data_IF_619885158949
#
_entry.id   IF_619885158949
#
_cell.length_a   1.000
_cell.length_b   1.000
_cell.length_c   1.000
_cell.angle_alpha   90.00
_cell.angle_beta   90.00
_cell.angle_gamma   90.00
#
_symmetry.space_group_name_H-M   'P 1'
#
loop_
_entity.id
_entity.type
_entity.pdbx_description
1 polymer ?
#
# COMPACT_ATOMS: atom_id res chain seq x y z
N UNK A 1 -1.11 -26.43 -5.97
CA UNK A 1 -1.67 -25.75 -7.23
C UNK A 1 -1.53 -24.32 -6.61
N UNK A 2 -1.37 -23.21 -7.40
CA UNK A 2 -2.03 -22.13 -7.09
C UNK A 2 -3.70 -21.45 -7.45
N UNK A 3 -4.47 -21.03 -6.74
CA UNK A 3 -5.85 -21.09 -6.78
C UNK A 3 -5.76 -19.78 -7.24
N UNK A 4 -6.56 -19.78 -8.33
CA UNK A 4 -6.70 -18.61 -9.32
C UNK A 4 -7.62 -17.92 -8.43
N UNK A 5 -6.94 -16.76 -7.48
CA UNK A 5 -7.60 -15.78 -6.68
C UNK A 5 -8.22 -14.83 -7.03
N UNK A 6 -9.31 -14.20 -6.97
CA UNK A 6 -9.83 -12.95 -8.15
C UNK A 6 -9.98 -12.38 -7.22
N UNK A 7 -9.62 -10.67 -6.98
CA UNK A 7 -9.98 -9.45 -6.20
C UNK A 7 -10.59 -8.06 -6.79
N UNK A 8 -12.14 -8.28 -6.46
CA UNK A 8 -12.64 -6.92 -6.74
C UNK A 8 -12.10 -5.81 -6.19
N UNK A 9 -12.08 -4.26 -6.54
CA UNK A 9 -11.84 -3.10 -6.22
C UNK A 9 -13.07 -3.08 -4.61
N UNK A 10 -12.49 -1.96 -3.76
CA UNK A 10 -12.69 -1.77 -2.91
C UNK A 10 -13.81 -0.66 -2.57
N UNK A 11 -15.07 -0.23 -2.16
CA UNK A 11 -15.67 0.63 -2.77
C UNK A 11 -15.88 1.20 -1.49
N UNK A 12 -15.90 2.87 -2.17
CA UNK A 12 -16.05 3.72 -0.66
C UNK A 12 -16.97 4.45 -0.83
N UNK A 13 -17.78 4.94 0.05
CA UNK A 13 -19.30 5.65 -0.11
C UNK A 13 -19.19 7.05 1.36
N UNK A 14 -19.85 8.40 0.51
CA UNK A 14 -19.94 9.26 1.76
C UNK A 14 -20.83 9.29 1.85
N UNK A 15 -21.37 9.51 3.51
CA UNK A 15 -22.31 9.24 4.20
C UNK A 15 -22.57 11.01 5.39
N UNK A 16 -23.58 11.53 5.66
CA UNK A 16 -23.52 12.70 6.12
C UNK A 16 -23.42 12.13 7.70
N UNK A 17 -22.04 12.63 7.30
CA UNK A 17 -21.01 12.91 8.77
C UNK A 17 -20.41 11.58 9.72
N UNK A 18 -20.10 10.58 8.47
CA UNK A 18 -19.69 9.42 8.38
C UNK A 18 -19.37 8.75 6.71
N UNK A 19 -18.28 7.59 6.55
CA UNK A 19 -17.83 7.36 5.38
C UNK A 19 -17.48 5.77 5.57
N UNK A 20 -18.30 4.92 4.40
CA UNK A 20 -18.32 3.39 4.44
C UNK A 20 -17.08 3.26 3.41
N UNK A 21 -16.25 2.28 4.06
CA UNK A 21 -14.86 1.59 3.14
C UNK A 21 -15.46 0.07 3.04
N UNK A 22 -16.36 -0.28 2.13
CA UNK A 22 -16.36 -2.02 1.67
C UNK A 22 -15.60 -2.48 0.74
N UNK A 23 -15.17 -3.84 1.30
CA UNK A 23 -14.32 -4.28 1.03
C UNK A 23 -14.70 -6.02 0.37
N UNK A 24 -15.01 -6.09 -0.57
CA UNK A 24 -15.63 -7.69 -1.23
C UNK A 24 -14.80 -8.60 -0.57
N UNK A 25 -15.64 -9.91 -0.60
CA UNK A 25 -15.21 -11.50 -0.46
C UNK A 25 -14.18 -11.57 -1.10
N UNK A 26 -12.60 -11.61 -0.97
CA UNK A 26 -11.48 -12.35 -1.42
C UNK A 26 -11.47 -13.78 -1.33
N UNK A 27 -10.99 -14.99 -3.03
CA UNK A 27 -11.21 -16.15 -2.62
C UNK A 27 -9.98 -16.48 -1.50
N UNK A 28 -10.88 -17.28 -0.65
CA UNK A 28 -10.49 -18.04 0.28
C UNK A 28 -10.92 -17.23 1.91
N UNK A 29 -11.29 -16.03 1.81
CA UNK A 29 -12.11 -15.38 2.85
C UNK A 29 -13.97 -15.78 3.28
N UNK A 30 -14.29 -15.86 4.44
CA UNK A 30 -15.68 -16.25 5.07
C UNK A 30 -16.32 -14.84 4.83
N UNK A 31 -15.78 -13.67 4.82
CA UNK A 31 -16.58 -12.87 5.10
C UNK A 31 -16.39 -11.34 4.61
N UNK A 32 -17.21 -10.25 3.25
CA UNK A 32 -16.60 -9.27 3.53
C UNK A 32 -16.21 -7.92 4.72
N UNK A 33 -15.97 -7.06 3.90
CA UNK A 33 -15.81 -6.54 5.42
C UNK A 33 -15.97 -5.03 5.02
N UNK A 34 -17.08 -4.34 5.76
CA UNK A 34 -17.25 -3.10 5.74
C UNK A 34 -16.98 -2.24 6.96
N UNK A 35 -15.95 -1.32 7.00
CA UNK A 35 -16.00 -0.20 7.84
C UNK A 35 -16.33 0.80 7.78
N UNK A 36 -16.95 1.71 8.74
CA UNK A 36 -17.52 2.55 8.80
C UNK A 36 -17.02 3.51 10.01
N UNK A 37 -17.02 3.97 9.43
CA UNK A 37 -15.52 5.91 9.74
C UNK A 37 -16.34 6.55 10.45
N UNK A 38 -16.64 6.64 11.55
CA UNK A 38 -17.39 7.86 12.14
C UNK A 38 -16.48 9.40 12.70
N UNK A 39 -16.85 10.42 11.93
CA UNK A 39 -15.93 11.76 12.19
C UNK A 39 -16.67 12.98 13.02
N UNK A 40 -17.79 12.26 13.18
CA UNK A 40 -18.79 13.29 13.74
C UNK A 40 -19.32 13.19 15.30
N UNK A 41 -18.83 14.06 16.08
CA UNK A 41 -19.56 13.18 17.36
C UNK A 41 -20.43 13.37 17.87
N UNK A 42 -21.55 13.50 17.46
CA UNK A 42 -22.88 13.62 17.67
C UNK A 42 -23.77 11.91 17.39
N UNK A 43 -22.96 11.76 16.26
CA UNK A 43 -22.97 10.37 15.73
C UNK A 43 -22.69 8.98 16.19
N UNK A 44 -21.39 9.11 17.58
CA UNK A 44 -20.81 8.30 18.13
C UNK A 44 -21.88 7.52 18.69
N UNK A 45 -22.95 7.76 19.59
CA UNK A 45 -23.54 7.21 19.99
C UNK A 45 -24.82 6.57 19.50
N UNK A 46 -25.02 6.47 18.27
CA UNK A 46 -25.89 6.35 17.29
C UNK A 46 -24.67 5.38 16.57
N UNK A 47 -23.62 4.78 16.79
CA UNK A 47 -22.72 3.93 16.03
C UNK A 47 -23.12 2.60 15.94
N UNK A 48 -24.24 2.12 16.88
CA UNK A 48 -24.83 0.94 17.17
C UNK A 48 -25.84 0.78 15.86
N UNK A 49 -26.55 1.94 15.61
CA UNK A 49 -28.05 2.23 14.88
C UNK A 49 -27.31 2.25 13.36
N UNK A 50 -26.19 2.64 13.44
CA UNK A 50 -25.55 3.03 11.93
C UNK A 50 -24.94 1.60 11.36
N UNK A 51 -24.38 0.87 12.60
CA UNK A 51 -24.38 -0.27 11.83
C UNK A 51 -24.67 -0.68 11.70
N UNK A 52 -25.82 -1.27 11.93
CA UNK A 52 -26.98 -2.49 11.78
C UNK A 52 -27.71 -1.87 10.66
N UNK A 53 -27.96 -0.86 10.20
CA UNK A 53 -28.69 -0.29 9.09
C UNK A 53 -27.13 -0.25 7.84
N UNK A 54 -26.11 -0.08 7.83
CA UNK A 54 -25.27 -0.27 6.94
C UNK A 54 -25.27 -1.48 6.66
N UNK A 55 -25.17 -2.65 7.81
CA UNK A 55 -25.48 -4.10 7.13
C UNK A 55 -26.21 -4.24 6.79
N UNK A 56 -27.11 -4.13 6.50
CA UNK A 56 -28.88 -4.77 6.08
C UNK A 56 -28.43 -3.87 4.57
N UNK A 57 -28.08 -2.46 4.03
CA UNK A 57 -27.86 -2.14 3.02
C UNK A 57 -27.19 -2.35 2.29
N UNK A 58 -25.75 -2.97 2.41
CA UNK A 58 -24.44 -3.53 1.87
C UNK A 58 -24.89 -5.04 1.69
N UNK A 59 -25.76 -5.77 2.36
CA UNK A 59 -26.11 -7.06 2.28
C UNK A 59 -27.48 -7.56 0.99
N UNK A 60 -28.37 -5.89 0.96
CA UNK A 60 -29.06 -6.16 0.28
C UNK A 60 -28.43 -6.26 -1.07
N UNK A 61 -27.58 -5.00 -1.10
CA UNK A 61 -26.36 -4.75 -2.52
C UNK A 61 -26.40 -5.42 -2.93
N UNK A 62 -25.24 -6.71 -2.05
CA UNK A 62 -24.09 -7.56 -2.36
C UNK A 62 -24.38 -8.79 -1.47
N UNK A 63 -24.74 -9.66 -2.02
CA UNK A 63 -26.07 -10.81 -0.49
C UNK A 63 -24.83 -11.71 -0.07
N UNK A 64 -23.70 -11.38 0.15
CA UNK A 64 -23.04 -12.35 1.12
C UNK A 64 -22.55 -11.70 2.49
N UNK A 65 -21.77 -12.74 2.97
CA UNK A 65 -21.40 -12.81 4.69
C UNK A 65 -20.76 -11.31 4.50
N UNK A 66 -21.05 -10.55 5.67
CA UNK A 66 -20.25 -9.50 6.05
C UNK A 66 -19.88 -9.11 7.63
N UNK A 67 -19.05 -8.77 7.32
CA UNK A 67 -18.30 -8.06 8.82
C UNK A 67 -18.18 -6.91 9.16
N UNK A 68 -18.77 -5.94 9.90
CA UNK A 68 -19.00 -4.48 10.10
C UNK A 68 -17.97 -3.94 11.19
N UNK A 69 -17.26 -3.34 11.12
CA UNK A 69 -16.09 -3.12 11.82
C UNK A 69 -16.56 -1.23 11.97
N UNK A 70 -17.18 -0.92 13.22
CA UNK A 70 -16.79 0.61 13.83
C UNK A 70 -15.79 0.98 13.88
N UNK A 71 -15.41 2.51 13.06
CA UNK A 71 -13.88 3.15 14.21
C UNK A 71 -14.56 4.48 14.39
N UNK A 72 -14.76 4.93 15.27
CA UNK A 72 -14.40 6.51 15.60
C UNK A 72 -13.25 7.43 15.20
N UNK A 73 -13.19 8.02 14.81
CA UNK A 73 -12.46 9.10 13.87
C UNK A 73 -12.54 10.64 14.60
N UNK A 74 -13.14 10.79 15.94
CA UNK A 74 -13.26 11.45 16.74
C UNK A 74 -12.37 11.66 17.46
N UNK A 75 -11.97 12.53 17.83
CA UNK A 75 -10.94 13.29 18.96
C UNK A 75 -11.67 12.91 20.81
N UNK A 76 -13.11 12.15 20.54
CA UNK A 76 -13.37 11.45 21.80
C UNK A 76 -12.91 9.91 21.71
N UNK A 77 -12.65 9.40 22.85
CA UNK A 77 -11.62 8.07 23.41
C UNK A 77 -12.47 7.30 23.63
N UNK A 78 -13.77 6.76 22.94
CA UNK A 78 -14.59 5.82 22.76
C UNK A 78 -14.09 4.93 22.36
N UNK A 79 -14.23 3.75 22.88
CA UNK A 79 -13.65 2.20 22.33
C UNK A 79 -15.13 1.89 21.60
N UNK A 80 -15.07 1.12 20.52
CA UNK A 80 -16.20 0.76 19.67
C UNK A 80 -16.73 0.07 20.34
N UNK A 81 -15.91 -1.08 21.60
CA UNK A 81 -16.44 -2.00 22.72
C UNK A 81 -17.34 -0.93 23.86
N UNK A 82 -16.71 -0.28 24.28
CA UNK A 82 -17.38 0.69 25.49
C UNK A 82 -18.80 0.64 24.84
N UNK A 83 -19.31 1.29 23.55
CA UNK A 83 -20.56 1.74 23.05
C UNK A 83 -21.25 0.48 22.59
N UNK A 84 -20.72 -0.60 22.18
CA UNK A 84 -21.55 -1.89 21.83
C UNK A 84 -21.02 -3.48 22.32
N UNK A 85 -20.37 -3.38 23.52
CA UNK A 85 -20.14 -4.35 23.79
C UNK A 85 -18.80 -5.45 23.45
N UNK A 86 -18.86 -5.42 22.00
CA UNK A 86 -18.03 -6.66 20.80
C UNK A 86 -17.80 -5.30 19.97
N UNK A 87 -16.97 -6.27 19.23
CA UNK A 87 -15.67 -4.91 18.40
C UNK A 87 -16.27 -4.71 17.22
N UNK A 88 -17.37 -6.18 16.94
CA UNK A 88 -17.77 -6.32 15.36
C UNK A 88 -19.10 -6.83 15.28
N UNK A 89 -19.90 -6.70 14.23
CA UNK A 89 -21.01 -7.21 13.79
C UNK A 89 -20.75 -7.68 12.81
N UNK A 90 -21.47 -9.25 12.34
CA UNK A 90 -21.90 -10.33 11.89
C UNK A 90 -23.08 -10.17 11.22
N UNK A 91 -23.16 -10.13 9.79
CA UNK A 91 -24.16 -10.17 9.22
C UNK A 91 -23.91 -11.22 7.78
N UNK A 92 -25.23 -12.02 7.41
CA UNK A 92 -25.82 -12.83 6.41
C UNK A 92 -26.98 -12.81 6.00
N UNK A 93 -27.24 -13.21 4.42
CA UNK A 93 -28.80 -12.97 4.18
C UNK A 93 -28.98 -14.60 4.63
N UNK A 94 -30.52 -14.35 4.84
CA UNK A 94 -31.41 -15.76 5.66
C UNK A 94 -32.36 -15.59 4.35
N UNK A 95 -33.52 -16.73 4.40
CA UNK A 95 -34.96 -16.70 3.99
C UNK A 95 -35.70 -16.18 4.42
N UNK A 96 -35.78 -15.64 5.50
CA UNK A 96 -36.52 -14.49 6.60
C UNK A 96 -35.89 -12.53 6.32
N UNK A 97 -35.08 -11.95 5.25
CA UNK A 97 -34.17 -11.31 5.54
C UNK A 97 -33.02 -11.60 5.68
N UNK A 98 -32.42 -10.25 6.42
CA UNK A 98 -30.86 -10.00 7.41
C UNK A 98 -30.89 -10.52 8.48
N UNK A 99 -30.04 -11.88 8.96
CA UNK A 99 -29.76 -12.21 10.20
C UNK A 99 -28.65 -11.30 10.43
N UNK A 100 -27.86 -11.13 12.07
CA UNK A 100 -27.41 -10.46 11.96
C UNK A 100 -26.85 -10.40 13.50
N UNK A 101 -25.77 -10.67 14.21
CA UNK A 101 -25.36 -10.81 15.83
C UNK A 101 -23.56 -10.14 15.86
N UNK A 102 -23.93 -9.33 16.61
CA UNK A 102 -22.80 -8.89 17.16
C UNK A 102 -21.64 -10.20 18.29
N UNK A 103 -20.55 -9.81 17.69
CA UNK A 103 -19.33 -11.08 17.80
C UNK A 103 -19.88 -11.96 17.13
N UNK A 104 -19.25 -13.77 17.88
CA UNK A 104 -19.26 -14.99 16.74
C UNK A 104 -20.50 -15.74 16.74
N UNK A 105 -20.78 -16.12 15.52
CA UNK A 105 -21.52 -16.50 15.53
C UNK A 105 -22.25 -18.23 16.07
N UNK A 106 -23.13 -18.37 17.07
CA UNK A 106 -23.37 -19.16 17.55
C UNK A 106 -23.15 -20.71 16.57
N UNK A 107 -22.64 -21.33 16.95
CA UNK A 107 -22.02 -22.83 16.20
C UNK A 107 -23.12 -23.52 15.10
N UNK A 108 -24.53 -23.37 15.49
CA UNK A 108 -25.64 -23.55 14.61
C UNK A 108 -25.88 -22.55 13.55
N UNK A 109 -25.41 -21.42 13.46
CA UNK A 109 -25.84 -20.07 12.93
C UNK A 109 -25.08 -19.93 11.78
N UNK A 110 -23.84 -20.49 11.89
CA UNK A 110 -22.90 -20.31 10.66
C UNK A 110 -23.84 -20.02 9.57
N UNK A 111 -23.25 -18.76 8.21
CA UNK A 111 -23.59 -19.33 6.89
C UNK A 111 -23.68 -20.23 6.24
N UNK A 112 -23.99 -20.94 5.83
CA UNK A 112 -23.98 -21.84 4.63
C UNK A 112 -24.16 -20.74 3.17
N UNK A 113 -23.50 -19.79 2.76
CA UNK A 113 -23.60 -19.71 1.46
C UNK A 113 -22.24 -19.74 0.21
N UNK A 114 -22.35 -20.19 -0.88
CA UNK A 114 -21.83 -20.45 -1.59
C UNK A 114 -20.79 -19.24 -2.50
N UNK A 115 -19.42 -18.86 -1.50
CA UNK A 115 -18.47 -18.14 -1.73
C UNK A 115 -17.25 -18.47 -3.01
N UNK A 116 -17.96 -19.55 -3.76
CA UNK A 116 -17.12 -19.59 -5.17
C UNK A 116 -17.31 -18.42 -6.15
N UNK A 117 -15.79 -18.66 -7.29
CA UNK A 117 -15.17 -17.97 -8.12
C UNK A 117 -16.86 -17.54 -8.90
N UNK A 118 -17.30 -18.56 -9.44
CA UNK A 118 -18.78 -18.22 -9.83
C UNK A 118 -20.10 -17.40 -9.59
N UNK A 119 -20.09 -17.57 -8.21
CA UNK A 119 -21.15 -16.71 -7.62
C UNK A 119 -20.56 -15.79 -7.15
N UNK A 120 -19.45 -15.66 -6.48
CA UNK A 120 -18.98 -13.89 -6.67
C UNK A 120 -18.65 -13.13 -7.74
N UNK A 121 -18.63 -13.13 -8.45
CA UNK A 121 -18.78 -13.12 -9.81
C UNK A 121 -20.09 -12.36 -10.09
N UNK A 122 -21.17 -13.44 -9.66
CA UNK A 122 -22.29 -12.70 -10.20
C UNK A 122 -23.09 -11.39 -9.25
N UNK A 123 -22.41 -12.25 -7.62
CA UNK A 123 -22.99 -11.07 -6.83
C UNK A 123 -21.84 -9.46 -7.11
N UNK A 124 -21.08 -9.39 -7.64
CA UNK A 124 -20.13 -8.30 -7.44
C UNK A 124 -20.36 -7.82 -8.92
N UNK A 125 -20.86 -8.22 -9.98
CA UNK A 125 -21.17 -8.09 -11.43
C UNK A 125 -21.20 -5.94 -11.61
N UNK A 126 -20.06 -6.22 -11.91
CA UNK A 126 -19.96 -4.92 -12.50
C UNK A 126 -19.22 -3.96 -11.64
N UNK A 127 -18.75 -4.62 -10.85
CA UNK A 127 -16.83 -4.26 -9.72
C UNK A 127 -16.05 -4.27 -10.98
N UNK A 128 -14.76 -3.74 -11.19
CA UNK A 128 -13.63 -4.01 -11.50
C UNK A 128 -13.03 -5.05 -10.32
N UNK A 129 -12.40 -5.90 -11.28
CA UNK A 129 -11.32 -7.15 -10.83
C UNK A 129 -10.00 -7.22 -11.11
N UNK A 130 -9.28 -8.25 -10.53
CA UNK A 130 -7.94 -8.18 -11.03
C UNK A 130 -8.06 -9.46 -10.32
N UNK A 131 -6.98 -10.59 -11.36
CA UNK A 131 -6.74 -11.69 -11.01
C UNK A 131 -5.94 -11.97 -10.91
N UNK A 132 -5.14 -12.87 -10.02
CA UNK A 132 -4.15 -13.57 -9.56
C UNK A 132 -2.85 -13.27 -10.98
N UNK A 133 -3.81 -13.94 -11.73
CA UNK A 133 -2.70 -13.49 -13.26
C UNK A 133 -2.12 -12.53 -13.78
N UNK A 134 -3.21 -11.34 -13.75
CA UNK A 134 -2.44 -10.18 -14.00
C UNK A 134 -2.12 -9.30 -13.15
N UNK A 135 -1.97 -9.92 -11.80
CA UNK A 135 -0.90 -9.21 -10.56
C UNK A 135 0.31 -9.87 -11.00
N UNK A 136 0.52 -10.99 -11.53
CA UNK A 136 1.68 -12.00 -11.35
C UNK A 136 2.66 -11.51 -12.67
N UNK A 137 1.66 -10.85 -13.92
CA UNK A 137 2.38 -10.51 -15.10
C UNK A 137 2.46 -8.95 -14.72
N UNK A 138 2.02 -8.30 -14.39
CA UNK A 138 2.73 -6.98 -13.58
C UNK A 138 3.77 -7.56 -12.59
N UNK A 139 3.84 -8.11 -11.55
CA UNK A 139 5.09 -8.02 -10.99
C UNK A 139 6.28 -8.48 -11.80
N UNK A 140 5.95 -9.41 -12.79
CA UNK A 140 7.34 -10.07 -13.71
C UNK A 140 7.41 -8.56 -14.31
N UNK A 141 6.79 -7.77 -15.03
CA UNK A 141 7.06 -6.61 -15.81
C UNK A 141 8.44 -5.88 -14.92
N UNK A 142 7.89 -5.55 -13.56
CA UNK A 142 8.91 -4.97 -12.84
C UNK A 142 9.98 -5.80 -12.54
N UNK A 143 10.33 -7.16 -12.73
CA UNK A 143 11.30 -7.78 -12.07
C UNK A 143 11.97 -7.98 -13.69
N UNK A 144 11.51 -7.65 -14.50
CA UNK A 144 12.35 -7.66 -16.11
C UNK A 144 13.05 -6.20 -16.06
N UNK A 145 12.85 -5.20 -15.16
CA UNK A 145 13.88 -4.07 -15.26
C UNK A 145 14.94 -4.49 -14.10
N UNK A 146 14.85 -4.83 -12.95
CA UNK A 146 15.57 -5.46 -11.95
C UNK A 146 16.61 -6.25 -12.52
N UNK A 147 16.18 -7.08 -13.53
CA UNK A 147 17.00 -8.17 -14.39
C UNK A 147 17.93 -7.57 -15.38
N UNK A 148 17.32 -6.60 -16.66
CA UNK A 148 17.97 -5.43 -17.33
C UNK A 148 18.70 -4.77 -16.46
N UNK A 149 19.10 -4.08 -15.46
CA UNK A 149 20.07 -3.70 -14.27
C UNK A 149 20.88 -4.30 -14.42
N UNK A 150 20.70 -5.54 -13.65
CA UNK A 150 21.36 -6.49 -13.39
C UNK A 150 22.73 -6.67 -14.50
N UNK A 151 21.83 -7.22 -15.56
CA UNK A 151 22.65 -7.36 -16.58
C UNK A 151 23.46 -6.44 -17.17
N UNK A 152 23.13 -4.83 -17.16
CA UNK A 152 24.07 -3.68 -17.70
C UNK A 152 25.42 -3.60 -16.79
N UNK A 153 24.70 -4.20 -15.21
CA UNK A 153 26.38 -4.11 -14.01
C UNK A 153 27.32 -5.26 -14.38
N UNK A 154 26.76 -6.42 -14.62
CA UNK A 154 27.67 -7.64 -15.11
C UNK A 154 28.27 -7.29 -16.45
N UNK A 155 27.59 -6.51 -17.36
CA UNK A 155 28.51 -6.59 -18.45
C UNK A 155 29.53 -5.45 -18.37
N UNK A 156 29.33 -4.54 -17.62
CA UNK A 156 30.37 -3.18 -17.06
C UNK A 156 31.65 -3.40 -16.48
N UNK A 157 31.05 -4.16 -15.39
CA UNK A 157 32.00 -4.79 -14.53
C UNK A 157 32.90 -5.76 -14.59
N UNK A 158 32.50 -7.09 -15.33
CA UNK A 158 33.00 -8.01 -15.53
C UNK A 158 33.47 -8.29 -17.45
N UNK A 159 32.43 -7.97 -18.33
CA UNK A 159 32.68 -8.03 -19.68
C UNK A 159 33.30 -7.06 -20.13
N UNK A 160 33.07 -6.02 -20.39
CA UNK A 160 34.29 -4.71 -20.52
C UNK A 160 35.61 -5.23 -20.45
N UNK A 161 35.72 -5.07 -19.07
CA UNK A 161 37.45 -5.38 -18.60
C UNK A 161 37.82 -7.28 -19.21
N UNK A 162 37.19 -8.01 -19.03
CA UNK A 162 37.68 -8.95 -19.91
C UNK A 162 38.53 -8.50 -21.07
N UNK A 163 37.06 -8.13 -22.06
CA UNK A 163 37.36 -7.90 -23.25
C UNK A 163 38.52 -7.10 -23.52
N UNK A 164 38.80 -5.77 -22.67
CA UNK A 164 40.00 -5.05 -22.69
C UNK A 164 41.27 -5.89 -22.39
N UNK A 165 41.09 -6.82 -21.45
CA UNK A 165 42.26 -7.93 -21.53
C UNK A 165 42.41 -8.26 -22.14
N UNK A 166 41.67 -9.08 -22.99
CA UNK A 166 41.70 -10.19 -23.85
C UNK A 166 42.29 -9.48 -25.42
N UNK A 167 42.02 -8.08 -25.57
CA UNK A 167 42.25 -7.16 -26.93
C UNK A 167 43.72 -7.10 -26.34
N UNK A 168 44.22 -6.88 -25.14
CA UNK A 168 45.95 -6.73 -24.78
C UNK A 168 46.56 -7.17 -24.57
N UNK A 169 46.05 -8.97 -25.19
CA UNK A 169 47.05 -9.80 -25.82
C UNK A 169 47.38 -9.64 -26.94
N UNK A 170 46.38 -9.55 -27.75
CA UNK A 170 46.53 -9.55 -29.19
C UNK A 170 47.30 -8.27 -30.24
N UNK A 171 46.40 -7.44 -29.65
CA UNK A 171 47.22 -5.89 -29.56
C UNK A 171 47.52 -4.94 -29.06
N UNK A 172 48.45 -4.93 -28.02
CA UNK A 172 48.74 -3.72 -26.88
C UNK A 172 48.46 -2.30 -27.29
N UNK A 173 48.08 -1.82 -28.69
CA UNK A 173 48.18 -0.62 -28.81
C UNK A 173 46.18 -0.53 -28.84
N UNK A 174 45.74 -1.05 -29.56
CA UNK A 174 44.39 -1.42 -29.04
C UNK A 174 44.05 -1.61 -28.38
N UNK A 175 44.52 -2.31 -27.37
CA UNK A 175 43.93 -2.75 -25.84
C UNK A 175 44.00 -1.75 -24.55
N UNK A 176 45.16 -0.60 -25.24
CA UNK A 176 45.55 0.70 -24.42
C UNK A 176 44.49 2.06 -25.00
N UNK A 177 44.30 1.54 -26.45
CA UNK A 177 43.20 3.23 -26.79
C UNK A 177 41.93 2.49 -26.23
N UNK A 178 41.56 1.20 -25.95
CA UNK A 178 39.79 0.94 -25.65
C UNK A 178 40.31 1.25 -23.87
N UNK A 179 41.29 0.74 -23.01
CA UNK A 179 41.41 1.33 -21.66
C UNK A 179 40.74 2.40 -21.91
N UNK A 180 41.89 3.67 -22.42
CA UNK A 180 42.02 4.67 -22.15
C UNK A 180 40.71 5.55 -22.19
N UNK A 181 39.90 5.20 -23.70
CA UNK A 181 38.45 5.40 -23.69
C UNK A 181 37.52 5.35 -23.12
N UNK A 182 37.41 4.03 -22.44
CA UNK A 182 36.79 3.41 -21.54
C UNK A 182 36.62 4.42 -19.97
N UNK A 183 38.13 4.63 -19.39
CA UNK A 183 38.54 5.39 -18.82
C UNK A 183 38.49 6.66 -18.62
N UNK A 184 38.41 7.46 -20.12
CA UNK A 184 37.85 8.80 -20.35
C UNK A 184 36.48 8.72 -20.06
N UNK A 185 35.50 8.09 -20.31
CA UNK A 185 33.95 8.37 -20.36
C UNK A 185 33.96 8.15 -18.92
N UNK A 186 34.73 7.03 -17.76
CA UNK A 186 34.24 6.84 -16.63
C UNK A 186 34.67 7.99 -15.96
N UNK A 187 35.85 8.65 -16.20
CA UNK A 187 36.05 9.89 -15.58
C UNK A 187 35.38 10.84 -15.84
N UNK A 188 34.84 11.24 -17.24
CA UNK A 188 34.19 12.46 -17.61
C UNK A 188 32.75 12.32 -16.41
N UNK A 189 32.19 10.76 -16.53
CA UNK A 189 31.15 10.89 -15.71
C UNK A 189 31.15 10.87 -14.56
N UNK A 190 32.40 10.50 -14.11
CA UNK A 190 32.81 10.81 -12.44
C UNK A 190 33.07 11.89 -12.34
N UNK A 191 33.99 12.90 -12.95
CA UNK A 191 33.96 14.25 -12.76
C UNK A 191 33.07 14.87 -12.58
N UNK A 192 32.07 14.69 -13.82
CA UNK A 192 30.06 15.36 -13.45
C UNK A 192 29.68 14.54 -12.25
N UNK A 193 29.90 13.70 -11.46
CA UNK A 193 29.77 12.87 -10.59
C UNK A 193 30.17 13.83 -9.23
N UNK A 194 31.86 14.00 -9.10
CA UNK A 194 32.52 14.47 -7.96
C UNK A 194 32.58 16.16 -7.90
N UNK A 195 31.95 16.65 -8.87
CA UNK A 195 31.13 18.19 -9.09
C UNK A 195 32.92 18.74 -9.49
N UNK A 196 33.67 18.50 -10.00
CA UNK A 196 34.69 19.41 -10.64
C UNK A 196 34.71 20.17 -11.47
N UNK A 197 33.69 19.68 -12.57
CA UNK A 197 33.59 20.89 -13.14
C UNK A 197 32.49 21.92 -12.49
N UNK A 198 32.81 23.64 -12.65
CA UNK A 198 32.16 24.60 -12.14
C UNK A 198 30.58 24.26 -12.07
N UNK A 199 29.59 24.26 -10.29
CA UNK A 199 28.72 23.93 -10.25
C UNK A 199 27.98 24.63 -11.00
N UNK A 200 27.16 24.75 -11.87
CA UNK A 200 25.77 25.84 -12.18
C UNK A 200 25.09 26.26 -10.81
N UNK A 201 24.98 27.48 -10.73
CA UNK A 201 24.07 28.43 -9.38
C UNK A 201 22.77 27.01 -9.32
N UNK A 202 22.37 26.34 -9.79
CA UNK A 202 21.35 24.96 -9.70
C UNK A 202 22.01 23.95 -8.56
N UNK A 203 23.48 23.73 -9.21
CA UNK A 203 24.27 22.73 -8.09
C UNK A 203 24.73 23.29 -7.18
N UNK A 204 24.84 24.47 -6.98
CA UNK A 204 25.54 25.02 -5.83
C UNK A 204 24.58 25.42 -4.46
N UNK A 205 23.18 25.36 -5.32
CA UNK A 205 21.85 25.01 -3.94
C UNK A 205 22.10 23.53 -3.63
N UNK A 206 21.97 22.84 -4.88
CA UNK A 206 21.79 21.38 -4.06
C UNK A 206 23.08 21.24 -3.44
N UNK A 207 24.20 21.78 -3.57
CA UNK A 207 25.42 21.55 -2.36
C UNK A 207 25.14 21.96 -0.87
N UNK A 208 24.41 23.31 -1.12
CA UNK A 208 23.83 23.77 0.05
C UNK A 208 22.73 22.67 1.03
N UNK A 209 22.15 22.05 -0.13
CA UNK A 209 20.74 21.61 0.41
C UNK A 209 21.76 19.87 1.01
N UNK A 210 22.92 19.59 0.48
CA UNK A 210 23.29 18.45 0.68
C UNK A 210 24.17 18.40 1.91
N UNK A 211 24.77 19.68 2.20
CA UNK A 211 25.69 20.09 3.36
C UNK A 211 24.72 20.07 4.51
N UNK A 212 23.76 20.86 4.72
CA UNK A 212 22.70 20.33 5.31
C UNK A 212 21.90 18.98 5.51
N UNK A 213 21.73 18.07 4.47
CA UNK A 213 21.49 16.93 4.72
C UNK A 213 22.35 15.77 5.67
N UNK A 214 23.60 15.95 5.37
CA UNK A 214 24.84 15.61 6.07
C UNK A 214 25.12 16.00 7.61
N UNK A 215 24.71 17.64 7.38
CA UNK A 215 24.78 17.90 8.86
C UNK A 215 23.36 17.43 10.20
N UNK A 216 22.47 17.13 9.17
CA UNK A 216 21.51 16.51 9.91
C UNK A 216 22.05 15.17 10.06
N UNK A 217 22.61 14.41 9.27
CA UNK A 217 22.94 12.76 9.43
C UNK A 217 23.77 12.49 10.28
N UNK A 218 24.75 13.56 10.55
CA UNK A 218 26.17 13.38 11.30
C UNK A 218 25.34 13.71 12.79
N UNK A 219 24.06 14.35 13.06
CA UNK A 219 23.33 14.52 14.64
C UNK A 219 22.51 13.04 14.60
N UNK A 220 22.00 13.12 13.61
CA UNK A 220 21.18 11.60 13.74
C UNK A 220 21.85 10.21 14.04
N UNK A 221 23.22 10.18 13.59
CA UNK A 221 24.03 9.29 13.85
C UNK A 221 25.02 8.96 15.47
N UNK A 222 25.23 10.29 15.65
CA UNK A 222 25.20 10.34 17.26
C UNK A 222 24.32 10.06 18.55
N UNK A 223 23.03 10.76 17.80
CA UNK A 223 22.09 9.86 18.75
C UNK A 223 20.70 9.31 17.69
N UNK A 224 21.01 7.76 17.64
CA UNK A 224 20.64 6.79 16.89
C UNK A 224 18.76 6.45 17.59
N UNK A 225 19.03 6.66 19.06
CA UNK A 225 17.99 6.73 19.64
C UNK A 225 16.84 7.88 19.67
N UNK A 226 17.46 9.22 19.48
CA UNK A 226 16.77 10.41 19.41
C UNK A 226 16.12 10.38 18.12
N UNK A 227 16.83 9.85 16.80
CA UNK A 227 16.38 9.72 15.80
C UNK A 227 15.20 8.79 15.70
N UNK A 228 15.20 7.32 16.11
CA UNK A 228 14.38 6.80 16.33
C UNK A 228 12.87 7.24 16.45
N UNK A 229 12.85 7.65 17.60
CA UNK A 229 11.68 8.54 18.18
C UNK A 229 11.14 9.85 17.44
N UNK A 230 12.16 10.74 16.94
CA UNK A 230 11.44 11.66 16.14
C UNK A 230 11.53 10.89 14.64
N UNK A 231 11.81 9.70 13.91
CA UNK A 231 10.80 9.47 13.05
C UNK A 231 9.56 8.46 13.81
N UNK A 232 9.14 7.69 14.78
CA UNK A 232 8.01 7.87 14.95
C UNK A 232 7.28 8.50 15.43
N UNK A 233 7.40 9.73 15.89
CA UNK A 233 6.79 10.79 16.15
C UNK A 233 6.50 11.57 14.57
N UNK A 234 6.81 11.49 13.42
CA UNK A 234 7.12 12.33 12.27
C UNK A 234 5.87 11.04 11.77
N UNK A 235 5.90 9.90 12.01
CA UNK A 235 5.70 8.46 11.16
C UNK A 235 3.92 8.60 12.18
N UNK A 236 3.94 9.31 13.20
CA UNK A 236 2.57 9.55 13.89
C UNK A 236 1.72 10.89 13.27
N UNK A 237 2.53 11.51 13.15
CA UNK A 237 2.00 13.23 12.42
C UNK A 237 1.62 12.82 11.50
N UNK A 238 2.43 12.10 10.54
CA UNK A 238 2.22 11.88 9.27
C UNK A 238 0.80 10.96 9.09
N UNK A 239 0.24 10.18 9.78
CA UNK A 239 -0.77 8.93 10.12
C UNK A 239 -1.84 10.38 10.22
N UNK A 240 -1.99 10.98 11.39
CA UNK A 240 -2.99 11.68 11.96
C UNK A 240 -3.30 12.70 10.65
N UNK A 241 -2.16 13.38 10.06
CA UNK A 241 -2.30 14.47 9.03
C UNK A 241 -3.19 13.53 7.53
N UNK A 242 -2.65 12.41 7.27
CA UNK A 242 -3.76 12.03 6.59
C UNK A 242 -5.19 11.32 6.72
N UNK A 243 -5.22 10.91 8.17
CA UNK A 243 -6.93 10.81 8.74
C UNK A 243 -7.55 11.93 8.74
N UNK A 244 -6.91 13.32 8.90
CA UNK A 244 -7.34 14.56 9.07
C UNK A 244 -7.70 15.17 7.81
N UNK A 245 -6.76 14.88 6.58
CA UNK A 245 -6.89 15.07 5.20
C UNK A 245 -8.08 13.99 4.51
N UNK A 246 -8.21 12.98 4.57
CA UNK A 246 -9.42 11.93 4.44
C UNK A 246 -10.70 12.21 4.67
N UNK A 247 -10.98 12.77 6.11
CA UNK A 247 -11.67 13.21 6.70
C UNK A 247 -12.46 14.39 6.25
N UNK A 248 -11.51 15.52 5.81
CA UNK A 248 -12.25 16.76 5.18
C UNK A 248 -12.28 16.33 3.52
N UNK A 249 -11.86 15.87 2.96
CA UNK A 249 -12.25 15.45 1.39
C UNK A 249 -13.58 14.42 1.46
N UNK A 250 -13.52 13.87 2.82
CA UNK A 250 -15.19 12.77 2.45
C UNK A 250 -16.25 13.88 3.28
N UNK A 251 -16.08 15.06 3.88
CA UNK A 251 -17.39 15.80 4.54
C UNK A 251 -17.58 16.85 2.85
N UNK A 252 -18.76 16.71 2.84
CA UNK A 252 -19.85 17.41 2.18
C UNK A 252 -19.40 18.71 1.91
#
# INVERSE_FOLDING_TARGET
MVTDCVRYEDIEEKRTGYYVHYSPVFTDQEFAVLSVHIYTPELVEKSKEIAETELKHWIERYPTPLMVLVKNLTDVDLRTKDLVGENYLLGYPSKKGVYHCWGEYPEGDKPNIDLSKESLAKIYSGLPFKTSAEVQKDLRLQARGVKTLRIVMILWLCVIPALIAYFGWSNPVVSFLALSYSLYMATKKGLELWGVKQKSPKELEKEKENQLKEHHHYHCKINPDGFLKLKLDNFKKERMDRKKAKIESMRN
#
